data_IF_978875657939
#
_entry.id   IF_978875657939
#
_cell.length_a   1.000
_cell.length_b   1.000
_cell.length_c   1.000
_cell.angle_alpha   90.00
_cell.angle_beta   90.00
_cell.angle_gamma   90.00
#
_symmetry.space_group_name_H-M   'P 1'
#
loop_
_entity.id
_entity.type
_entity.pdbx_description
1 polymer ?
#
# COMPACT_ATOMS: atom_id res chain seq x y z
N UNK A 1 16.34 -18.70 29.64
CA UNK A 1 15.83 -17.92 29.09
C UNK A 1 16.53 -18.67 27.16
N UNK A 2 17.26 -18.94 27.44
CA UNK A 2 17.99 -19.81 25.92
C UNK A 2 16.68 -21.42 25.27
N UNK A 3 15.74 -21.75 26.53
CA UNK A 3 15.02 -23.00 25.82
C UNK A 3 13.69 -22.03 25.00
N UNK A 4 13.21 -21.05 25.40
CA UNK A 4 12.47 -20.21 24.71
C UNK A 4 12.45 -20.11 23.25
N UNK A 5 13.96 -19.95 23.28
CA UNK A 5 14.62 -18.99 21.80
C UNK A 5 14.87 -20.28 20.65
N UNK A 6 15.54 -21.61 21.30
CA UNK A 6 15.09 -22.91 20.31
C UNK A 6 13.63 -23.52 20.07
N UNK A 7 12.84 -23.26 20.91
CA UNK A 7 11.34 -23.70 20.19
C UNK A 7 10.63 -23.16 19.03
N UNK A 8 11.37 -21.55 19.50
CA UNK A 8 11.24 -21.05 17.60
C UNK A 8 11.55 -21.17 16.72
N UNK A 9 12.75 -21.81 16.79
CA UNK A 9 13.55 -21.81 15.40
C UNK A 9 12.94 -23.45 14.65
N UNK A 10 12.35 -24.01 15.18
CA UNK A 10 12.05 -25.66 14.80
C UNK A 10 10.87 -25.93 14.14
N UNK A 11 9.58 -25.09 13.66
CA UNK A 11 8.58 -25.25 13.71
C UNK A 11 7.84 -24.27 12.27
N UNK A 12 8.99 -23.39 12.15
CA UNK A 12 8.41 -23.06 10.76
C UNK A 12 8.97 -23.90 9.56
N UNK A 13 7.49 -24.59 9.31
CA UNK A 13 6.99 -25.68 8.57
C UNK A 13 7.24 -25.42 7.13
N UNK A 14 8.20 -25.88 6.31
CA UNK A 14 8.67 -25.22 4.79
C UNK A 14 7.54 -25.33 4.15
N UNK A 15 6.71 -26.39 4.25
CA UNK A 15 5.18 -26.31 3.85
C UNK A 15 4.09 -25.32 3.98
N UNK A 16 4.62 -24.38 5.09
CA UNK A 16 3.74 -23.35 5.38
C UNK A 16 4.25 -22.01 4.24
N UNK A 17 5.45 -22.54 3.90
CA UNK A 17 6.17 -21.07 2.68
C UNK A 17 5.71 -21.75 1.43
N UNK A 18 6.02 -22.61 1.28
CA UNK A 18 5.53 -23.00 -0.07
C UNK A 18 4.22 -22.26 -0.97
N UNK A 19 3.51 -22.60 0.11
CA UNK A 19 1.77 -21.89 -0.19
C UNK A 19 2.15 -20.57 -0.68
N UNK A 20 2.33 -19.54 0.47
CA UNK A 20 2.39 -18.10 0.08
C UNK A 20 3.52 -17.94 -1.19
N UNK A 21 4.87 -18.70 -1.02
CA UNK A 21 5.83 -18.38 -1.96
C UNK A 21 5.31 -18.83 -3.49
N UNK A 22 4.03 -19.93 -3.71
CA UNK A 22 3.28 -20.07 -5.28
C UNK A 22 2.46 -19.49 -5.67
N UNK A 23 2.34 -18.57 -4.47
CA UNK A 23 0.84 -17.41 -4.37
C UNK A 23 1.46 -16.20 -5.00
N UNK A 24 2.90 -15.98 -4.82
CA UNK A 24 3.63 -15.16 -4.85
C UNK A 24 4.09 -14.76 -6.50
N UNK A 25 4.65 -15.99 -6.71
CA UNK A 25 4.88 -16.46 -8.06
C UNK A 25 3.73 -16.06 -9.10
N UNK A 26 2.67 -16.55 -8.50
CA UNK A 26 1.24 -16.20 -9.68
C UNK A 26 1.34 -15.19 -9.87
N UNK A 27 0.95 -13.82 -8.47
CA UNK A 27 1.26 -12.83 -8.88
C UNK A 27 2.03 -11.98 -9.44
N UNK A 28 3.04 -12.57 -9.62
CA UNK A 28 4.57 -11.65 -10.53
C UNK A 28 4.46 -12.10 -11.27
N UNK A 29 3.96 -12.93 -11.80
CA UNK A 29 3.78 -13.73 -13.27
C UNK A 29 2.32 -12.65 -14.11
N UNK A 30 1.63 -12.72 -13.00
CA UNK A 30 0.08 -12.06 -13.77
C UNK A 30 0.73 -10.33 -13.64
N UNK A 31 1.14 -9.75 -12.73
CA UNK A 31 1.65 -8.44 -13.25
C UNK A 31 2.53 -7.83 -14.05
N UNK A 32 3.59 -9.46 -14.44
CA UNK A 32 4.88 -9.22 -15.73
C UNK A 32 3.50 -9.29 -16.82
N UNK A 33 2.66 -10.05 -17.11
CA UNK A 33 2.16 -10.05 -18.53
C UNK A 33 1.38 -9.24 -18.16
N UNK A 34 0.70 -8.68 -17.38
CA UNK A 34 -0.04 -7.14 -17.36
C UNK A 34 0.98 -5.95 -17.78
N UNK A 35 2.46 -5.77 -16.98
CA UNK A 35 3.07 -4.90 -17.69
C UNK A 35 3.60 -4.95 -18.85
N UNK A 36 3.40 -6.09 -19.68
CA UNK A 36 3.58 -6.35 -21.39
C UNK A 36 2.34 -5.54 -21.90
N UNK A 37 1.19 -5.82 -21.54
CA UNK A 37 -0.12 -5.23 -22.04
C UNK A 37 0.12 -3.87 -22.19
N UNK A 38 0.09 -3.04 -21.05
CA UNK A 38 -0.16 -2.20 -20.49
C UNK A 38 1.46 -1.28 -20.76
N UNK A 39 1.86 -1.04 -21.74
CA UNK A 39 2.89 -0.41 -22.13
C UNK A 39 3.69 0.91 -21.10
N UNK A 40 2.98 1.42 -20.40
CA UNK A 40 3.25 2.53 -19.53
C UNK A 40 3.42 1.79 -17.91
N UNK A 41 3.35 0.81 -17.84
CA UNK A 41 2.89 0.25 -16.52
C UNK A 41 4.14 -0.47 -16.02
N UNK A 42 5.58 0.41 -15.39
CA UNK A 42 6.00 -0.23 -15.05
C UNK A 42 5.86 -1.54 -14.17
N UNK A 43 6.51 -2.71 -14.04
CA UNK A 43 6.32 -4.05 -13.58
C UNK A 43 7.21 -3.69 -12.44
N UNK A 44 8.05 -2.71 -11.74
CA UNK A 44 8.87 -2.37 -11.06
C UNK A 44 7.76 -1.51 -9.88
N UNK A 45 7.02 -1.07 -10.38
CA UNK A 45 5.73 -0.51 -9.37
C UNK A 45 4.95 -1.56 -8.82
N UNK A 46 4.91 -2.75 -9.56
CA UNK A 46 4.10 -3.81 -9.29
C UNK A 46 4.10 -4.50 -8.07
N UNK A 47 5.39 -5.01 -8.20
CA UNK A 47 6.25 -6.17 -7.13
C UNK A 47 5.65 -5.77 -5.82
N UNK A 48 6.52 -4.51 -5.19
CA UNK A 48 6.02 -4.47 -3.88
C UNK A 48 4.68 -3.92 -3.78
N UNK A 49 3.64 -3.32 -4.60
CA UNK A 49 2.27 -3.75 -4.02
C UNK A 49 1.54 -4.92 -3.96
N UNK A 50 2.45 -5.71 -5.20
CA UNK A 50 2.04 -7.15 -5.05
C UNK A 50 2.15 -7.78 -3.61
N UNK A 51 3.54 -7.42 -3.55
CA UNK A 51 4.00 -8.31 -2.03
C UNK A 51 3.35 -7.84 -0.77
N UNK A 52 3.26 -6.55 -1.13
CA UNK A 52 2.78 -5.70 0.22
C UNK A 52 0.95 -5.96 0.46
N UNK A 53 0.40 -6.02 -0.65
CA UNK A 53 -0.62 -6.63 -0.35
C UNK A 53 -1.22 -7.57 0.22
N UNK A 54 -0.56 -8.94 -0.60
CA UNK A 54 -0.56 -10.17 0.07
C UNK A 54 0.14 -10.44 1.46
N UNK A 55 1.20 -9.84 1.96
CA UNK A 55 1.82 -10.00 3.30
C UNK A 55 0.62 -8.94 4.11
N UNK A 56 0.08 -7.72 4.27
CA UNK A 56 -1.31 -6.83 4.50
C UNK A 56 -2.24 -7.83 4.58
N UNK A 57 -2.81 -8.71 3.91
CA UNK A 57 -4.21 -9.57 3.97
C UNK A 57 -3.60 -10.63 4.86
N UNK A 58 -2.41 -11.24 4.54
CA UNK A 58 -1.49 -11.83 5.47
C UNK A 58 -1.68 -11.87 6.97
N UNK A 59 -1.11 -11.08 7.31
CA UNK A 59 -1.53 -10.44 8.97
C UNK A 59 -2.47 -10.18 9.17
N UNK A 60 -3.70 -9.17 8.54
CA UNK A 60 -4.40 -8.95 8.78
C UNK A 60 -5.45 -10.18 9.12
N UNK A 61 -5.18 -11.17 8.39
CA UNK A 61 -6.53 -12.85 8.39
C UNK A 61 -5.61 -13.64 9.67
N UNK A 62 -4.22 -12.83 10.39
CA UNK A 62 -4.11 -13.22 11.67
C UNK A 62 -4.86 -12.52 12.73
N UNK A 63 -5.98 -11.31 12.37
CA UNK A 63 -6.35 -10.90 13.05
C UNK A 63 -7.87 -11.51 13.47
N UNK A 64 -8.44 -10.91 14.64
CA UNK A 64 -9.88 -12.27 14.50
C UNK A 64 -11.11 -10.30 14.04
N UNK A 65 -10.44 -10.10 13.30
CA UNK A 65 -11.32 -8.87 11.99
C UNK A 65 -12.12 -9.85 11.37
N UNK A 66 -13.52 -9.00 10.94
CA UNK A 66 -14.27 -10.17 10.14
C UNK A 66 -14.05 -9.44 8.90
N UNK A 67 -14.20 -10.38 7.86
CA UNK A 67 -13.44 -9.38 6.06
C UNK A 67 -14.54 -8.68 6.19
N UNK A 68 -15.75 -8.44 6.38
CA UNK A 68 -16.50 -6.95 6.52
C UNK A 68 -15.27 -5.52 6.99
N UNK A 69 -14.50 -5.54 8.26
CA UNK A 69 -13.71 -4.44 8.47
C UNK A 69 -12.66 -4.89 7.88
N UNK A 70 -11.76 -6.00 7.42
CA UNK A 70 -10.63 -5.78 6.57
C UNK A 70 -10.71 -5.59 5.44
N UNK A 71 -11.66 -5.41 4.42
CA UNK A 71 -12.13 -4.75 3.48
C UNK A 71 -11.45 -3.35 3.50
N UNK A 72 -12.25 -3.18 4.39
CA UNK A 72 -11.91 -1.36 4.06
C UNK A 72 -10.75 -0.51 4.55
N UNK A 73 -10.43 -1.61 5.53
CA UNK A 73 -8.58 -1.19 5.63
C UNK A 73 -7.70 -1.28 4.63
N UNK A 74 -7.54 -2.81 4.17
CA UNK A 74 -7.18 -3.20 3.02
C UNK A 74 -7.38 -2.20 1.76
N UNK A 75 -8.78 -1.46 1.10
CA UNK A 75 -8.70 -0.66 0.29
C UNK A 75 -8.18 0.76 1.35
N UNK A 76 -8.34 1.32 2.22
CA UNK A 76 -7.62 2.31 2.46
C UNK A 76 -6.00 2.41 2.72
N UNK A 77 -5.71 1.73 3.31
CA UNK A 77 -4.20 0.88 2.93
C UNK A 77 -3.75 1.15 1.53
N UNK A 78 -4.70 0.08 0.53
CA UNK A 78 -4.11 -0.15 -0.53
C UNK A 78 -4.02 1.60 -1.26
N UNK A 79 -5.09 2.06 -1.60
CA UNK A 79 -4.99 3.41 -1.88
C UNK A 79 -4.16 4.34 -1.56
N UNK A 80 -4.06 3.89 -0.43
CA UNK A 80 -2.95 5.19 -0.13
C UNK A 80 -1.16 4.73 -0.44
N UNK A 81 -0.90 3.29 -0.37
CA UNK A 81 0.06 2.95 -0.68
C UNK A 81 0.12 3.01 -2.72
N UNK A 82 -0.84 2.62 -3.10
CA UNK A 82 -0.75 3.45 -4.42
C UNK A 82 -0.99 5.06 -4.99
N UNK A 83 -1.52 5.17 -4.26
CA UNK A 83 -1.09 6.66 -4.14
C UNK A 83 0.26 7.68 -4.08
N UNK A 84 1.36 7.04 -3.55
CA UNK A 84 2.32 7.17 -2.81
C UNK A 84 3.31 7.02 -3.54
N UNK A 85 3.11 5.92 -4.08
CA UNK A 85 3.98 5.54 -5.48
C UNK A 85 3.94 6.09 -6.55
N UNK A 86 2.51 5.80 -6.73
CA UNK A 86 1.83 6.48 -8.63
C UNK A 86 2.14 8.17 -8.70
N UNK A 87 1.44 8.53 -7.54
CA UNK A 87 2.04 10.14 -7.27
C UNK A 87 3.78 10.57 -7.15
N UNK A 88 4.51 9.94 -7.41
CA UNK A 88 5.76 10.16 -6.66
C UNK A 88 5.68 11.03 -5.71
N UNK A 89 4.76 10.83 -4.39
CA UNK A 89 4.22 11.62 -3.24
C UNK A 89 5.12 10.90 -2.44
N UNK A 90 6.32 10.39 -2.40
CA UNK A 90 7.04 9.35 -1.45
C UNK A 90 7.62 10.49 -1.18
N UNK A 91 8.31 11.51 -1.94
CA UNK A 91 9.43 12.77 -1.23
C UNK A 91 8.29 13.89 -0.28
N UNK A 92 7.35 14.19 -0.87
CA UNK A 92 5.95 14.83 -0.09
C UNK A 92 6.04 14.06 1.47
N UNK A 93 5.60 12.88 1.00
CA UNK A 93 5.26 12.22 2.58
C UNK A 93 6.67 11.91 3.35
N UNK A 94 7.95 11.74 2.77
CA UNK A 94 8.94 12.14 3.46
C UNK A 94 9.36 13.34 4.11
N UNK A 95 8.85 14.54 3.52
CA UNK A 95 8.62 15.74 4.04
C UNK A 95 7.68 16.14 5.17
N UNK A 96 6.76 15.62 4.82
CA UNK A 96 5.34 15.72 5.98
C UNK A 96 6.06 14.88 7.42
N UNK A 97 6.54 13.90 7.28
CA UNK A 97 6.96 12.57 7.92
C UNK A 97 7.84 13.73 9.50
N UNK A 98 9.08 14.14 8.07
CA UNK A 98 10.00 15.04 8.76
C UNK A 98 10.13 16.03 9.62
N UNK A 99 9.14 16.77 8.81
CA UNK A 99 8.25 18.52 9.67
C UNK A 99 7.15 17.57 11.20
N UNK A 100 6.63 16.18 10.79
CA UNK A 100 5.85 15.78 12.07
C UNK A 100 6.95 15.04 13.27
N UNK A 101 8.08 14.66 12.48
CA UNK A 101 8.72 14.29 13.34
C UNK A 101 10.07 15.19 14.32
N UNK A 102 9.74 16.64 13.86
CA UNK A 102 10.43 17.84 14.47
C UNK A 102 9.27 18.48 15.41
N UNK A 103 8.21 18.32 15.08
CA UNK A 103 7.27 19.05 15.88
C UNK A 103 7.18 18.94 17.68
N UNK A 104 7.49 17.23 17.73
CA UNK A 104 8.37 16.94 19.36
C UNK A 104 9.53 17.86 19.94
N UNK A 105 10.11 18.12 19.08
CA UNK A 105 11.38 18.94 19.05
C UNK A 105 11.28 20.38 19.61
N UNK A 106 10.44 20.95 18.35
CA UNK A 106 10.35 21.88 17.91
C UNK A 106 9.27 22.52 19.49
N UNK A 107 8.78 21.81 19.73
CA UNK A 107 7.59 21.90 21.13
C UNK A 107 8.32 21.96 22.38
N UNK A 108 9.41 21.14 22.61
CA UNK A 108 9.95 21.07 23.62
C UNK A 108 11.21 22.03 23.69
N UNK A 109 11.15 22.89 22.34
CA UNK A 109 12.34 23.95 22.34
C UNK A 109 11.17 25.55 22.84
N UNK A 110 10.29 25.10 22.11
CA UNK A 110 9.32 26.64 22.85
C UNK A 110 9.02 26.40 24.23
N UNK A 111 8.88 25.13 24.95
CA UNK A 111 8.84 24.99 26.51
C UNK A 111 9.75 25.99 27.28
N UNK A 112 11.20 26.12 26.60
CA UNK A 112 12.28 26.20 26.97
C UNK A 112 12.73 27.52 26.69
N UNK A 113 12.94 28.11 25.61
CA UNK A 113 13.29 29.23 25.13
C UNK A 113 12.24 30.01 24.71
N UNK A 114 11.01 29.61 24.81
CA UNK A 114 9.61 30.50 24.30
C UNK A 114 9.51 31.02 22.74
N UNK A 115 10.60 30.16 22.13
CA UNK A 115 10.45 30.90 20.52
C UNK A 115 9.41 29.98 20.45
N UNK A 116 8.17 30.74 19.26
CA UNK A 116 6.75 29.74 19.05
C UNK A 116 7.67 28.75 17.60
N UNK A 117 6.76 27.57 18.41
CA UNK A 117 7.04 26.73 16.61
C UNK A 117 6.48 27.17 15.47
N UNK A 118 7.71 26.65 14.33
CA UNK A 118 6.98 27.12 12.76
C UNK A 118 6.61 26.29 12.42
N UNK A 119 4.89 26.61 12.32
CA UNK A 119 4.43 25.79 11.64
C UNK A 119 4.10 26.11 10.00
N UNK A 120 4.87 26.87 9.03
CA UNK A 120 5.16 27.20 8.00
C UNK A 120 5.31 26.12 7.55
N UNK A 121 6.72 25.25 7.90
CA UNK A 121 6.87 24.03 7.24
C UNK A 121 5.72 22.65 6.95
N UNK A 122 5.45 22.76 7.54
CA UNK A 122 4.19 21.77 7.93
C UNK A 122 3.06 21.99 7.45
N UNK A 123 2.77 23.00 7.71
CA UNK A 123 1.92 23.50 6.39
C UNK A 123 2.09 23.12 4.91
N UNK A 124 3.08 23.62 4.76
CA UNK A 124 3.88 23.86 3.21
C UNK A 124 4.20 22.45 2.96
N UNK A 125 4.25 21.51 3.69
CA UNK A 125 4.06 20.44 3.73
C UNK A 125 2.91 19.38 3.39
N UNK A 126 1.85 19.97 3.89
CA UNK A 126 0.78 20.00 3.87
C UNK A 126 -0.03 19.98 2.64
N UNK A 127 0.09 21.30 2.09
CA UNK A 127 -0.62 21.57 0.91
C UNK A 127 -0.17 21.09 -0.51
N UNK A 128 1.51 20.77 -0.48
CA UNK A 128 2.32 19.61 -1.68
C UNK A 128 1.75 18.63 -1.31
N UNK A 129 1.62 18.04 -0.53
CA UNK A 129 1.07 16.45 -0.76
C UNK A 129 -0.69 16.83 -1.19
N UNK A 130 -1.25 17.41 -0.35
CA UNK A 130 -3.04 18.06 -1.24
C UNK A 130 -2.70 18.59 -2.82
N UNK A 131 -2.36 19.26 -3.02
CA UNK A 131 -2.31 19.81 -4.11
C UNK A 131 -1.92 18.26 -5.43
N UNK A 132 -0.75 17.55 -5.30
CA UNK A 132 -0.44 16.32 -6.08
C UNK A 132 -1.39 15.37 -5.65
N UNK A 133 -1.90 14.98 -5.10
CA UNK A 133 -3.03 13.88 -4.63
C UNK A 133 -4.45 14.56 -5.43
N UNK A 134 -4.78 15.95 -5.48
CA UNK A 134 -6.29 16.55 -6.28
C UNK A 134 -5.33 16.39 -7.48
N UNK A 135 -4.36 16.57 -7.74
CA UNK A 135 -4.14 16.39 -9.72
C UNK A 135 -3.85 15.14 -9.86
N UNK A 136 -3.70 14.47 -9.48
CA UNK A 136 -4.07 12.25 -9.35
C UNK A 136 -5.50 12.14 -9.64
N UNK A 137 -6.46 12.60 -8.72
CA UNK A 137 -7.71 12.40 -8.47
C UNK A 137 -8.38 13.34 -9.61
N UNK A 138 -8.48 14.42 -9.77
CA UNK A 138 -8.89 14.91 -11.05
C UNK A 138 -8.45 14.21 -12.23
N UNK A 139 -7.13 14.00 -12.48
CA UNK A 139 -7.02 13.49 -13.50
C UNK A 139 -7.00 11.91 -14.17
N UNK A 140 -7.68 11.42 -12.74
CA UNK A 140 -8.62 9.85 -12.49
C UNK A 140 -9.69 10.06 -12.80
N UNK A 141 -10.53 11.17 -12.49
CA UNK A 141 -12.08 11.53 -12.51
C UNK A 141 -12.51 11.80 -13.89
N UNK A 142 -11.60 12.44 -14.68
CA UNK A 142 -11.56 12.85 -16.16
C UNK A 142 -11.34 11.82 -17.10
N UNK A 143 -10.29 11.06 -16.48
CA UNK A 143 -10.26 9.69 -17.55
C UNK A 143 -11.40 8.63 -17.19
N UNK A 144 -11.84 8.82 -16.28
CA UNK A 144 -13.08 7.48 -15.78
C UNK A 144 -14.20 7.87 -16.53
N UNK A 145 -14.85 9.56 -16.34
CA UNK A 145 -15.40 10.52 -17.27
C UNK A 145 -15.16 10.14 -18.41
N UNK A 146 -13.78 10.27 -19.41
CA UNK A 146 -13.61 9.81 -20.57
C UNK A 146 -13.94 8.40 -21.48
N UNK A 147 -14.06 7.45 -20.57
CA UNK A 147 -14.63 5.89 -20.67
C UNK A 147 -16.37 6.14 -20.99
N UNK A 148 -16.53 6.75 -20.38
CA UNK A 148 -18.27 6.89 -20.60
C UNK A 148 -18.76 7.37 -21.78
N UNK A 149 -18.20 8.54 -22.61
CA UNK A 149 -18.02 9.58 -23.37
C UNK A 149 -17.96 9.09 -24.89
N UNK A 150 -16.96 7.52 -24.64
CA UNK A 150 -16.08 6.71 -25.82
C UNK A 150 -15.28 8.02 -26.55
N UNK A 151 -14.73 9.04 -25.77
CA UNK A 151 -13.75 9.99 -26.10
C UNK A 151 -12.23 9.38 -25.05
N UNK A 152 -12.16 8.00 -25.15
CA UNK A 152 -11.16 7.56 -23.96
C UNK A 152 -9.87 8.03 -24.42
N UNK A 153 -9.23 9.05 -23.89
CA UNK A 153 -8.37 9.62 -23.60
C UNK A 153 -7.07 8.61 -22.85
N UNK A 154 -6.17 8.00 -23.73
CA UNK A 154 -5.49 7.61 -22.37
C UNK A 154 -4.40 8.51 -21.53
N UNK A 155 -5.08 8.60 -20.53
CA UNK A 155 -3.78 8.61 -19.56
C UNK A 155 -3.08 7.56 -18.87
N UNK A 156 -1.68 7.82 -18.46
CA UNK A 156 -0.84 6.73 -18.09
C UNK A 156 -1.39 6.60 -16.54
N UNK A 157 -0.95 7.81 -16.29
CA UNK A 157 -1.15 7.90 -14.20
C UNK A 157 -2.48 7.66 -13.84
N UNK A 158 -3.33 7.77 -14.72
CA UNK A 158 -4.58 7.36 -14.01
C UNK A 158 -4.89 5.35 -14.21
N UNK A 159 -4.48 5.08 -15.47
CA UNK A 159 -4.60 4.15 -15.98
C UNK A 159 -3.40 2.94 -14.99
N UNK A 160 -2.50 3.71 -14.61
CA UNK A 160 -1.22 3.01 -13.36
C UNK A 160 -1.76 3.13 -12.14
N UNK A 161 -2.83 3.74 -11.85
CA UNK A 161 -3.45 3.89 -10.30
C UNK A 161 -4.41 3.29 -9.98
N UNK A 162 -5.15 2.94 -11.26
CA UNK A 162 -5.98 1.50 -11.33
C UNK A 162 -5.96 0.05 -11.02
N UNK A 163 -4.61 0.13 -12.61
CA UNK A 163 -4.38 -1.59 -12.63
C UNK A 163 -3.44 -1.71 -11.09
N UNK A 164 -2.74 -0.52 -10.55
CA UNK A 164 -1.99 -0.77 -9.21
C UNK A 164 -3.04 -1.28 -7.67
N UNK A 165 -3.84 -0.09 -7.83
CA UNK A 165 -5.23 -1.07 -7.07
C UNK A 165 -5.81 -2.18 -6.91
N UNK A 166 -6.12 -2.33 -8.39
CA UNK A 166 -6.22 -4.05 -9.21
C UNK A 166 -5.22 -5.13 -8.31
N UNK A 167 -4.05 -5.27 -8.85
CA UNK A 167 -3.18 -5.98 -8.22
C UNK A 167 -3.29 -6.10 -6.95
N UNK A 168 -2.77 -4.36 -6.41
CA UNK A 168 -2.79 -4.69 -4.84
C UNK A 168 -4.24 -5.30 -4.23
N UNK A 169 -5.65 -5.29 -4.57
CA UNK A 169 -6.73 -5.52 -4.18
C UNK A 169 -6.25 -7.42 -4.48
N UNK A 170 -6.81 -7.63 -5.85
CA UNK A 170 -6.01 -9.31 -5.46
C UNK A 170 -5.36 -10.05 -4.92
N UNK A 171 -3.74 -9.09 -4.91
CA UNK A 171 -2.86 -9.99 -3.87
C UNK A 171 -3.33 -9.54 -2.29
N UNK A 172 -3.88 -8.71 -1.66
CA UNK A 172 -4.51 -8.62 -0.11
C UNK A 172 -5.89 -9.60 -0.53
N UNK A 173 -6.61 -9.79 -0.94
CA UNK A 173 -7.73 -10.98 -1.14
C UNK A 173 -7.02 -12.32 -0.85
N UNK A 174 -5.98 -12.35 -1.78
CA UNK A 174 -5.55 -13.82 -1.94
C UNK A 174 -4.84 -14.03 -0.28
N UNK A 175 -3.56 -13.16 -0.39
CA UNK A 175 -3.26 -13.50 1.21
C UNK A 175 -3.90 -13.48 2.16
N UNK A 176 -5.42 -12.99 2.62
CA UNK A 176 -6.09 -13.02 3.32
C UNK A 176 -7.02 -14.33 3.43
N UNK A 177 -7.47 -15.11 1.88
CA UNK A 177 -8.30 -16.43 1.94
C UNK A 177 -7.31 -17.21 2.37
N UNK A 178 -5.70 -17.05 1.70
CA UNK A 178 -5.58 -18.15 1.91
C UNK A 178 -4.84 -18.53 3.25
N UNK A 179 -4.73 -17.73 4.16
CA UNK A 179 -4.60 -17.95 5.45
C UNK A 179 -6.10 -18.27 6.08
N UNK A 180 -6.81 -17.50 5.78
CA UNK A 180 -8.19 -17.92 6.81
C UNK A 180 -8.91 -18.95 6.42
N UNK A 181 -8.74 -19.74 5.27
CA UNK A 181 -9.14 -21.16 4.29
C UNK A 181 -8.65 -22.18 4.56
N UNK A 182 -6.66 -21.83 4.92
CA UNK A 182 -6.25 -23.42 5.56
C UNK A 182 -5.57 -23.00 6.55
N UNK A 183 -6.69 -23.02 7.27
CA UNK A 183 -6.90 -23.65 9.03
C UNK A 183 -7.36 -25.00 8.43
N UNK A 184 -6.78 -25.94 8.07
CA UNK A 184 -7.98 -27.22 8.07
C UNK A 184 -9.34 -27.49 9.10
N UNK A 185 -10.29 -27.69 8.74
CA UNK A 185 -11.09 -28.21 9.65
C UNK A 185 -10.08 -29.50 10.85
N UNK A 186 -9.52 -29.44 10.95
CA UNK A 186 -9.38 -30.18 12.76
C UNK A 186 -10.07 -29.53 13.66
N UNK A 187 -11.32 -29.71 13.82
CA UNK A 187 -12.31 -30.47 14.06
C UNK A 187 -11.55 -31.81 14.81
#
# INVERSE_FOLDING_TARGET
>A
MKKRLTALRNKIDFRALLWPGALLIALLSVALGLADLVRELEAWLMFPLAIAGMWLGWILARSQLSGWKAAPIGLLVGAGVVLLRVGRLGQATLNLLRAFAALPFELWTWYQSGGAPDAFQFQLALDALGNRTGTLLERLGVWLLGLTVSEAVFDPAATALVWSLAIWLVAFWAGWVLRRYKRPLLG
#
